data_IF_334375884721
#
_entry.id   IF_334375884721
#
_cell.length_a   1.000
_cell.length_b   1.000
_cell.length_c   1.000
_cell.angle_alpha   90.00
_cell.angle_beta   90.00
_cell.angle_gamma   90.00
#
_symmetry.space_group_name_H-M   'P 1'
#
loop_
_entity.id
_entity.type
_entity.pdbx_description
1 polymer ?
#
# COMPACT_ATOMS: atom_id res chain seq x y z
N UNK A 1 -12.17 -4.74 7.51
CA UNK A 1 -11.36 -3.74 6.91
C UNK A 1 -11.48 -3.59 5.56
N UNK A 2 -12.28 -2.14 4.43
CA UNK A 2 -12.11 -2.45 3.17
C UNK A 2 -10.92 -2.27 2.93
N UNK A 3 -10.30 -3.33 1.91
CA UNK A 3 -9.17 -3.75 1.72
C UNK A 3 -8.42 -2.92 0.38
N UNK A 4 -7.75 -2.07 0.56
CA UNK A 4 -7.20 -1.14 -0.70
C UNK A 4 -7.14 -1.77 -1.84
N UNK A 5 -7.77 -2.02 -2.71
CA UNK A 5 -7.40 -2.12 -4.39
C UNK A 5 -5.59 -2.10 -4.40
N UNK A 6 -5.11 -0.61 -3.91
CA UNK A 6 -4.03 -0.43 -4.49
C UNK A 6 -3.25 -1.04 -3.21
N UNK A 7 -1.92 -1.62 -3.68
CA UNK A 7 -0.82 -2.25 -2.48
C UNK A 7 0.46 -1.36 -3.40
N UNK A 8 1.01 -1.50 -2.03
CA UNK A 8 2.72 -0.66 -2.29
C UNK A 8 3.52 -1.46 -1.63
N UNK A 9 4.68 -2.22 -2.03
CA UNK A 9 5.75 -2.35 -0.90
C UNK A 9 7.19 -1.25 -0.96
N UNK A 10 7.46 -0.71 0.47
CA UNK A 10 7.46 0.26 0.54
C UNK A 10 9.21 0.29 0.41
N UNK A 11 10.29 1.08 0.15
CA UNK A 11 11.41 1.40 0.72
C UNK A 11 11.94 1.57 1.68
N UNK A 12 12.85 0.99 2.78
CA UNK A 12 12.91 1.22 3.91
C UNK A 12 14.24 2.45 4.15
N UNK A 13 13.75 3.36 3.02
CA UNK A 13 14.79 4.38 2.83
C UNK A 13 14.10 5.63 4.00
N UNK A 14 15.42 6.77 4.38
CA UNK A 14 15.40 8.09 5.10
C UNK A 14 14.06 8.36 4.14
N UNK A 15 14.40 8.92 3.14
CA UNK A 15 13.08 9.68 2.01
C UNK A 15 11.45 8.65 2.39
N UNK A 16 11.49 7.68 2.63
CA UNK A 16 10.02 7.10 2.65
C UNK A 16 9.69 7.54 4.53
N UNK A 17 10.64 6.99 5.37
CA UNK A 17 10.72 7.86 6.86
C UNK A 17 10.16 8.89 6.99
N UNK A 18 10.77 10.00 6.11
CA UNK A 18 10.28 11.24 6.38
C UNK A 18 8.70 11.14 5.76
N UNK A 19 8.44 10.35 5.26
CA UNK A 19 7.20 10.09 4.22
C UNK A 19 6.22 10.28 5.51
N UNK A 20 6.24 9.00 5.95
CA UNK A 20 5.55 8.47 6.93
C UNK A 20 5.24 9.33 7.99
N UNK A 21 6.25 9.90 8.69
CA UNK A 21 6.46 10.76 9.45
C UNK A 21 5.66 12.97 8.82
N UNK A 22 5.46 12.82 8.27
CA UNK A 22 5.34 14.11 7.74
C UNK A 22 3.47 13.60 7.46
N UNK A 23 3.09 12.42 7.11
CA UNK A 23 2.10 11.69 6.80
C UNK A 23 1.23 11.91 8.34
N UNK A 24 2.02 11.13 9.08
CA UNK A 24 1.42 10.73 10.75
C UNK A 24 0.94 12.44 11.23
N UNK A 25 1.85 13.25 10.90
CA UNK A 25 1.51 14.94 11.60
C UNK A 25 0.73 14.91 10.72
N UNK A 26 -0.18 15.07 9.34
CA UNK A 26 -0.72 15.21 8.88
C UNK A 26 -2.42 14.37 9.69
N UNK A 27 -2.02 13.41 9.65
CA UNK A 27 -3.38 12.47 10.42
C UNK A 27 -3.90 13.43 11.74
N UNK A 28 -2.93 13.66 12.30
CA UNK A 28 -2.96 13.89 13.85
C UNK A 28 -3.88 14.76 14.21
N UNK A 29 -3.56 16.38 13.18
CA UNK A 29 -4.75 16.86 13.45
C UNK A 29 -6.21 16.67 13.09
N UNK A 30 -5.93 15.82 12.00
CA UNK A 30 -7.26 15.55 11.30
C UNK A 30 -8.41 14.55 11.98
N UNK A 31 -7.50 13.87 12.87
CA UNK A 31 -8.22 12.83 14.05
C UNK A 31 -8.49 13.28 15.29
N UNK A 32 -8.11 14.38 15.55
CA UNK A 32 -8.45 15.37 16.49
C UNK A 32 -8.93 16.46 16.17
N UNK A 33 -9.37 16.85 15.12
CA UNK A 33 -10.57 17.40 14.83
C UNK A 33 -11.94 16.68 14.59
N UNK A 34 -11.69 15.46 13.88
CA UNK A 34 -13.01 14.62 13.93
C UNK A 34 -13.49 14.09 15.64
N UNK A 35 -12.56 14.50 16.56
CA UNK A 35 -12.94 13.83 17.57
C UNK A 35 -13.29 15.34 18.51
N UNK A 36 -12.99 16.36 18.20
CA UNK A 36 -13.43 17.45 19.09
C UNK A 36 -14.33 18.52 17.73
N UNK A 37 -14.67 18.02 16.73
CA UNK A 37 -15.64 18.96 16.11
C UNK A 37 -17.01 18.50 16.74
N UNK A 38 -18.05 19.64 16.37
CA UNK A 38 -19.44 19.81 16.80
C UNK A 38 -19.73 18.88 15.90
N UNK A 39 -20.53 18.06 16.10
CA UNK A 39 -21.21 17.64 15.12
C UNK A 39 -22.50 17.57 14.53
N UNK A 40 -23.07 18.44 13.24
CA UNK A 40 -23.93 18.43 12.82
C UNK A 40 -25.26 17.48 13.62
N UNK A 41 -26.60 17.94 14.15
CA UNK A 41 -27.80 17.81 15.09
C UNK A 41 -28.52 16.57 14.01
N UNK A 42 -28.58 16.95 12.96
CA UNK A 42 -29.27 15.83 11.78
C UNK A 42 -28.08 14.73 11.59
N UNK A 43 -27.19 14.44 12.44
CA UNK A 43 -26.58 13.22 11.80
C UNK A 43 -26.33 12.40 12.99
N UNK A 44 -26.65 13.33 14.62
CA UNK A 44 -26.67 12.43 15.67
C UNK A 44 -28.16 12.37 15.59
N UNK A 45 -29.24 12.71 15.17
CA UNK A 45 -30.54 12.08 15.08
C UNK A 45 -30.28 11.04 13.86
N UNK A 46 -29.99 11.11 12.75
CA UNK A 46 -29.99 9.64 12.04
C UNK A 46 -29.05 8.25 12.70
N UNK A 47 -28.29 8.43 13.77
CA UNK A 47 -27.99 7.57 14.23
C UNK A 47 -28.39 7.26 15.71
N UNK A 48 -29.55 7.92 15.71
CA UNK A 48 -30.31 8.14 16.95
C UNK A 48 -30.34 8.31 18.30
N UNK A 49 -29.02 9.79 17.88
CA UNK A 49 -29.06 10.66 19.11
C UNK A 49 -27.74 10.04 19.56
N UNK A 50 -26.98 9.57 19.47
CA UNK A 50 -25.81 8.73 19.77
C UNK A 50 -24.17 9.17 19.06
N UNK A 51 -23.94 10.40 19.24
CA UNK A 51 -22.78 11.09 18.92
C UNK A 51 -21.03 10.30 18.52
N UNK A 52 -21.51 9.57 19.39
CA UNK A 52 -20.12 8.47 19.62
C UNK A 52 -20.31 7.70 18.14
N UNK A 53 -21.53 7.35 17.34
CA UNK A 53 -21.47 6.45 16.60
C UNK A 53 -20.69 6.97 15.42
N UNK A 54 -21.37 8.35 15.09
CA UNK A 54 -21.07 9.48 13.95
C UNK A 54 -19.48 9.47 14.41
N UNK A 55 -19.36 9.64 15.51
CA UNK A 55 -17.25 10.01 15.69
C UNK A 55 -16.65 9.04 15.04
N UNK A 56 -16.76 7.43 15.86
CA UNK A 56 -16.29 6.58 15.28
C UNK A 56 -16.54 6.04 13.45
N UNK A 57 -17.67 6.19 13.18
CA UNK A 57 -18.03 6.17 11.90
C UNK A 57 -16.87 7.32 10.95
N UNK A 58 -16.32 8.37 10.96
CA UNK A 58 -15.53 9.52 10.78
C UNK A 58 -14.65 9.22 10.57
N UNK A 59 -13.89 8.60 12.47
CA UNK A 59 -13.02 8.42 12.28
C UNK A 59 -12.09 7.12 12.07
N UNK A 60 -12.94 6.00 11.27
CA UNK A 60 -12.73 4.62 10.33
C UNK A 60 -12.92 5.76 8.91
N UNK A 61 -13.62 6.26 8.85
CA UNK A 61 -13.91 6.80 7.17
C UNK A 61 -12.31 7.94 6.98
N UNK A 62 -11.82 8.37 8.20
CA UNK A 62 -10.14 8.90 8.10
C UNK A 62 -9.23 7.87 7.99
N UNK A 63 -9.15 7.08 8.79
CA UNK A 63 -8.00 6.19 8.84
C UNK A 63 -8.12 5.38 7.59
N UNK A 64 -9.30 5.30 6.62
CA UNK A 64 -9.64 4.54 5.46
C UNK A 64 -8.70 5.35 4.32
N UNK A 65 -9.47 6.42 4.51
CA UNK A 65 -9.11 7.40 3.34
C UNK A 65 -7.51 7.39 3.73
N UNK A 66 -6.99 7.98 4.84
CA UNK A 66 -5.83 7.62 5.40
C UNK A 66 -4.63 6.51 4.35
N UNK A 67 -5.29 5.72 4.52
CA UNK A 67 -4.52 4.29 4.17
C UNK A 67 -4.35 4.48 2.73
N UNK A 68 -5.03 5.05 1.86
CA UNK A 68 -5.22 5.79 0.73
C UNK A 68 -4.25 6.38 0.35
N UNK A 69 -4.55 6.99 1.01
CA UNK A 69 -3.36 9.00 0.58
C UNK A 69 -1.75 8.13 0.92
N UNK A 70 -1.84 7.43 2.04
CA UNK A 70 -0.40 6.84 2.32
C UNK A 70 0.19 6.17 0.79
N UNK A 71 -0.72 4.84 0.91
CA UNK A 71 -0.50 4.10 -0.66
C UNK A 71 0.27 5.14 -1.61
N UNK A 72 -0.67 6.39 -2.13
CA UNK A 72 -0.67 6.71 -3.20
C UNK A 72 0.86 7.56 -3.15
N UNK A 73 0.94 8.09 -1.92
CA UNK A 73 2.02 8.80 -1.58
C UNK A 73 3.33 8.03 -2.04
N UNK A 74 3.29 7.07 -1.51
CA UNK A 74 4.60 5.92 -1.61
C UNK A 74 4.33 5.25 -2.72
N UNK A 75 3.48 5.64 -3.76
CA UNK A 75 3.47 4.77 -5.31
C UNK A 75 4.24 6.30 -6.48
N UNK A 76 4.26 7.48 -5.28
CA UNK A 76 4.87 8.68 -6.09
C UNK A 76 6.26 8.55 -6.00
N UNK A 77 6.81 7.70 -5.09
CA UNK A 77 8.33 7.45 -4.68
C UNK A 77 8.72 6.88 -5.95
N UNK A 78 10.10 6.61 -5.91
CA UNK A 78 10.12 6.20 -7.39
C UNK A 78 10.74 4.95 -7.55
N UNK A 79 11.62 4.40 -6.44
CA UNK A 79 11.48 2.79 -6.14
C UNK A 79 10.22 2.23 -6.14
N UNK A 80 8.68 2.34 -4.89
CA UNK A 80 8.25 1.70 -5.06
C UNK A 80 7.51 1.06 -5.56
N UNK A 81 7.37 -0.19 -5.92
CA UNK A 81 6.65 -0.98 -6.54
C UNK A 81 5.22 -0.72 -6.05
N UNK A 82 4.06 -1.27 -6.86
CA UNK A 82 2.69 -1.28 -6.53
C UNK A 82 1.79 -1.91 -7.30
N UNK A 83 0.76 -2.47 -6.64
CA UNK A 83 -0.45 -3.21 -7.27
C UNK A 83 -1.29 -2.60 -7.36
N UNK A 84 -1.85 -2.42 -8.98
CA UNK A 84 -3.18 -1.50 -8.98
C UNK A 84 -4.10 -3.05 -9.48
N UNK A 85 -5.25 -3.09 -9.17
CA UNK A 85 -6.07 -4.19 -9.25
C UNK A 85 -5.38 -5.27 -9.49
N UNK A 86 -5.19 -5.52 -10.81
CA UNK A 86 -4.41 -6.94 -11.67
C UNK A 86 -3.04 -6.20 -12.21
N UNK A 87 -2.49 -4.93 -12.30
CA UNK A 87 -1.45 -4.47 -12.70
C UNK A 87 -0.33 -4.50 -11.92
N UNK A 88 0.54 -5.23 -11.94
CA UNK A 88 2.13 -4.57 -11.05
C UNK A 88 2.68 -3.86 -11.91
N UNK A 89 3.18 -2.50 -11.01
CA UNK A 89 4.05 -1.47 -11.68
C UNK A 89 5.61 -1.56 -11.04
N UNK A 90 6.03 -2.12 -11.74
CA UNK A 90 7.78 -2.22 -10.78
C UNK A 90 8.61 -1.05 -11.86
N UNK A 91 9.46 -0.63 -11.20
CA UNK A 91 10.34 0.80 -11.26
C UNK A 91 11.92 -0.30 -11.52
N UNK A 92 12.30 -0.61 -12.77
CA UNK A 92 13.49 -0.66 -13.14
C UNK A 92 14.56 0.38 -13.78
N UNK A 93 15.94 0.09 -13.14
CA UNK A 93 16.98 1.33 -13.73
C UNK A 93 16.03 1.90 -15.18
N UNK A 94 15.79 3.22 -15.10
CA UNK A 94 15.34 4.28 -15.83
C UNK A 94 13.87 4.13 -16.51
N UNK A 95 13.64 2.94 -16.29
CA UNK A 95 11.71 2.60 -16.48
C UNK A 95 11.14 2.04 -15.49
N UNK A 96 9.49 2.78 -15.92
CA UNK A 96 8.28 2.19 -15.02
C UNK A 96 8.12 0.75 -16.30
N UNK A 97 8.15 -0.29 -15.24
CA UNK A 97 7.59 -1.67 -16.37
C UNK A 97 6.31 -2.21 -15.77
N UNK A 98 4.96 -2.39 -16.70
CA UNK A 98 3.51 -2.74 -16.22
C UNK A 98 3.76 -4.25 -16.24
N UNK A 99 3.40 -5.43 -15.62
CA UNK A 99 3.25 -6.54 -15.36
C UNK A 99 1.76 -6.65 -15.17
N UNK A 100 1.38 -7.46 -15.74
CA UNK A 100 -0.45 -7.89 -15.73
C UNK A 100 0.09 -9.14 -14.86
N UNK A 101 -0.72 -9.72 -13.80
CA UNK A 101 -0.79 -10.46 -12.57
C UNK A 101 -0.69 -11.73 -13.71
N UNK A 102 -1.47 -11.74 -14.73
CA UNK A 102 -1.49 -13.01 -15.09
C UNK A 102 -0.02 -13.51 -16.38
N UNK A 103 0.83 -12.66 -16.40
CA UNK A 103 1.62 -13.10 -17.05
C UNK A 103 3.17 -13.40 -16.54
N UNK A 104 2.86 -13.30 -15.00
CA UNK A 104 3.61 -14.33 -13.79
C UNK A 104 3.52 -15.67 -13.63
N UNK A 105 4.33 -16.53 -14.11
CA UNK A 105 4.14 -17.91 -14.18
C UNK A 105 4.73 -18.53 -12.90
N UNK A 106 6.22 -17.53 -12.02
CA UNK A 106 6.34 -18.05 -10.91
C UNK A 106 7.02 -16.97 -10.12
N UNK A 107 7.12 -17.50 -8.58
CA UNK A 107 7.62 -16.11 -7.83
C UNK A 107 8.46 -16.74 -6.72
N UNK A 108 9.70 -16.34 -6.79
CA UNK A 108 10.58 -16.98 -5.94
C UNK A 108 11.02 -15.98 -5.04
N UNK A 109 11.57 -16.52 -4.28
CA UNK A 109 12.60 -15.25 -3.05
C UNK A 109 14.00 -16.06 -3.64
N UNK A 110 15.41 -14.87 -3.76
CA UNK A 110 16.16 -15.31 -4.45
C UNK A 110 17.38 -14.49 -3.33
N UNK A 111 18.00 -14.65 -3.15
CA UNK A 111 19.62 -13.96 -2.33
C UNK A 111 20.06 -13.17 -3.36
N UNK A 112 20.09 -11.86 -3.16
CA UNK A 112 20.85 -10.83 -4.34
C UNK A 112 21.62 -10.39 -3.78
N UNK A 113 23.18 -10.01 -4.00
CA UNK A 113 23.96 -9.55 -3.74
C UNK A 113 23.68 -8.33 -4.33
N UNK A 114 24.41 -7.11 -3.95
CA UNK A 114 25.25 -6.35 -2.51
C UNK A 114 24.06 -6.59 -1.52
N UNK A 115 24.75 -7.05 -0.42
CA UNK A 115 24.19 -7.09 0.89
C UNK A 115 23.02 -8.41 1.15
N UNK A 116 23.37 -9.02 0.99
CA UNK A 116 22.87 -10.52 0.95
C UNK A 116 21.08 -10.40 1.42
N UNK A 117 20.39 -9.56 0.43
CA UNK A 117 18.86 -9.43 0.62
C UNK A 117 18.32 -10.31 0.29
N UNK A 118 17.36 -11.02 0.51
CA UNK A 118 15.97 -11.23 -0.06
C UNK A 118 15.39 -10.54 -0.50
N UNK A 119 15.52 -10.97 -1.95
CA UNK A 119 14.65 -9.90 -3.08
C UNK A 119 13.29 -10.89 -4.04
N UNK A 120 12.25 -10.23 -3.94
CA UNK A 120 11.40 -11.48 -4.35
C UNK A 120 12.04 -10.82 -6.36
N UNK A 121 11.58 -12.33 -6.87
CA UNK A 121 11.63 -12.46 -7.98
C UNK A 121 10.65 -13.09 -8.61
N UNK A 122 10.64 -12.28 -9.98
CA UNK A 122 8.96 -12.60 -10.74
C UNK A 122 9.44 -13.34 -11.95
N UNK A 123 9.06 -14.55 -12.48
CA UNK A 123 9.19 -14.97 -13.35
C UNK A 123 7.95 -14.85 -14.06
N UNK A 124 8.60 -14.19 -15.22
CA UNK A 124 7.00 -13.95 -16.51
C UNK A 124 7.02 -15.14 -17.48
N UNK A 125 5.79 -14.63 -18.18
CA UNK A 125 5.26 -15.63 -19.40
C UNK A 125 6.31 -15.71 -20.28
N UNK A 126 6.70 -14.70 -20.49
CA UNK A 126 8.29 -13.89 -21.50
C UNK A 126 9.10 -14.90 -20.99
N UNK A 127 9.33 -15.52 -20.45
CA UNK A 127 10.78 -16.11 -19.83
C UNK A 127 11.55 -15.40 -19.20
N UNK A 128 11.13 -13.87 -19.04
CA UNK A 128 12.06 -13.04 -18.25
C UNK A 128 12.01 -12.83 -16.68
N UNK A 129 12.53 -12.76 -16.15
CA UNK A 129 13.27 -12.52 -14.50
C UNK A 129 13.15 -11.14 -14.15
N UNK A 130 12.23 -10.24 -13.17
CA UNK A 130 11.91 -9.65 -13.25
C UNK A 130 12.40 -9.06 -11.45
N UNK A 131 12.98 -8.23 -10.77
CA UNK A 131 13.16 -8.36 -9.24
C UNK A 131 12.27 -7.32 -9.18
N UNK A 132 11.01 -7.44 -8.23
CA UNK A 132 10.11 -6.70 -7.42
C UNK A 132 10.61 -5.41 -6.48
N UNK A 133 10.76 -6.34 -4.99
CA UNK A 133 11.36 -5.44 -4.07
C UNK A 133 11.61 -6.42 -3.09
N UNK A 134 13.23 -5.81 -2.14
CA UNK A 134 13.98 -6.80 -0.68
C UNK A 134 12.17 -7.20 -0.16
N UNK A 135 12.72 -8.45 0.58
CA UNK A 135 11.21 -9.24 1.26
C UNK A 135 11.46 -8.26 2.70
N UNK A 136 12.27 -7.41 2.97
CA UNK A 136 12.10 -6.95 4.41
C UNK A 136 11.66 -5.63 4.45
N UNK A 137 10.92 -5.38 2.96
CA UNK A 137 10.37 -4.00 2.79
C UNK A 137 9.08 -3.49 3.32
N UNK A 138 8.29 -3.06 4.22
CA UNK A 138 6.98 -2.70 4.69
C UNK A 138 6.03 -2.92 3.61
N UNK A 139 4.67 -4.01 3.50
CA UNK A 139 3.97 -4.21 2.75
C UNK A 139 4.44 -5.80 1.59
N UNK A 140 5.89 -5.98 1.71
CA UNK A 140 6.38 -6.56 0.72
C UNK A 140 5.81 -7.99 0.36
N UNK A 141 5.57 -8.50 1.62
CA UNK A 141 4.59 -9.81 1.81
C UNK A 141 3.25 -10.09 1.47
N UNK A 142 2.31 -8.80 2.13
CA UNK A 142 1.27 -8.65 1.44
C UNK A 142 1.16 -8.35 0.30
N UNK A 143 2.12 -7.84 -0.48
CA UNK A 143 1.92 -7.65 -2.07
C UNK A 143 2.12 -9.29 -2.69
N UNK A 144 2.92 -9.42 -2.42
CA UNK A 144 3.45 -11.46 -2.21
C UNK A 144 2.23 -12.21 -2.71
N UNK A 145 1.50 -12.25 -1.54
CA UNK A 145 0.59 -13.17 -1.19
C UNK A 145 -0.69 -12.58 -2.28
N UNK A 146 -1.07 -11.19 -1.90
CA UNK A 146 -2.19 -10.92 -3.26
C UNK A 146 -1.62 -10.85 -4.69
N UNK A 147 -0.15 -10.78 -5.13
CA UNK A 147 0.14 -11.23 -6.74
C UNK A 147 0.39 -12.58 -6.83
N UNK A 148 0.43 -13.65 -5.72
CA UNK A 148 0.18 -14.89 -5.56
C UNK A 148 -1.20 -15.84 -5.94
N UNK A 149 -1.87 -15.08 -5.45
CA UNK A 149 -3.40 -15.32 -5.51
C UNK A 149 -3.90 -14.87 -6.58
N UNK A 150 -3.32 -13.68 -7.41
CA UNK A 150 -3.65 -13.09 -8.80
C UNK A 150 -3.52 -13.98 -10.14
N UNK A 151 -1.98 -14.47 -9.78
CA UNK A 151 -1.43 -15.39 -10.78
C UNK A 151 -2.24 -16.54 -10.70
N UNK A 152 -2.75 -17.41 -9.73
CA UNK A 152 -3.65 -18.42 -9.05
C UNK A 152 -1.81 -19.71 -8.89
N UNK A 153 -1.29 -18.92 -8.44
CA UNK A 153 -0.03 -19.56 -7.51
C UNK A 153 -0.42 -19.78 -6.37
N UNK A 154 -0.43 -21.24 -5.80
CA UNK A 154 -0.60 -21.76 -4.69
C UNK A 154 -0.04 -21.55 -3.44
#
# INVERSE_FOLDING_TARGET
MLRPYFRTARPDDWAARLTDLVAFLLLAPIVIICLLVRLPVAWVELVGGFPMIVRVALLLLCLYAWDYCRAIVHALLPQTPYLLGRTLYLREPGRRVRVRARDIVDIQVELRTPGMREVIVLELRDGSLRDLCPTDWPGAGRLFVRLARLAGLR
#
